data_IF_867939282433
#
_entry.id   IF_867939282433
#
_cell.length_a   1.000
_cell.length_b   1.000
_cell.length_c   1.000
_cell.angle_alpha   90.00
_cell.angle_beta   90.00
_cell.angle_gamma   90.00
#
_symmetry.space_group_name_H-M   'P 1'
#
loop_
_entity.id
_entity.type
_entity.pdbx_description
1 polymer ?
#
# COMPACT_ATOMS: atom_id res chain seq x y z
N UNK A 1 -18.34 27.86 -24.98
CA UNK A 1 -18.01 27.36 -24.08
C UNK A 1 -18.89 27.00 -23.65
N UNK A 2 -18.73 25.15 -23.65
CA UNK A 2 -20.08 24.72 -23.12
C UNK A 2 -19.82 24.48 -21.74
N UNK A 3 -20.95 24.61 -20.81
CA UNK A 3 -21.41 24.44 -19.67
C UNK A 3 -20.87 23.11 -19.27
N UNK A 4 -19.17 22.78 -18.17
CA UNK A 4 -19.34 21.19 -17.68
C UNK A 4 -20.33 20.95 -16.99
N UNK A 5 -20.96 19.98 -16.35
CA UNK A 5 -22.07 19.80 -15.46
C UNK A 5 -21.12 20.10 -14.35
N UNK A 6 -21.69 20.22 -12.99
CA UNK A 6 -20.79 20.76 -12.04
C UNK A 6 -21.67 19.32 -11.04
N UNK A 7 -20.51 18.74 -10.45
CA UNK A 7 -20.66 16.83 -10.39
C UNK A 7 -21.93 16.50 -8.89
N UNK A 8 -23.27 17.90 -8.98
CA UNK A 8 -23.89 17.74 -7.53
C UNK A 8 -24.97 16.89 -8.31
N UNK A 9 -25.09 16.39 -9.81
CA UNK A 9 -25.99 16.19 -10.46
C UNK A 9 -25.71 15.04 -11.49
N UNK A 10 -24.85 14.30 -11.31
CA UNK A 10 -24.07 12.86 -11.78
C UNK A 10 -24.57 11.51 -11.14
N UNK A 11 -25.27 10.79 -11.80
CA UNK A 11 -25.39 9.57 -11.34
C UNK A 11 -24.23 8.72 -11.05
N UNK A 12 -23.87 7.70 -10.53
CA UNK A 12 -22.88 6.86 -10.09
C UNK A 12 -22.28 6.23 -11.41
N UNK A 13 -23.25 6.18 -12.53
CA UNK A 13 -22.55 5.36 -13.67
C UNK A 13 -21.97 6.54 -14.20
N UNK A 14 -22.80 7.99 -14.61
CA UNK A 14 -21.77 9.15 -15.33
C UNK A 14 -20.55 9.29 -14.42
N UNK A 15 -20.83 9.33 -13.34
CA UNK A 15 -19.11 9.29 -12.34
C UNK A 15 -18.31 7.93 -12.96
N UNK A 16 -18.81 7.10 -13.25
CA UNK A 16 -17.94 6.01 -13.51
C UNK A 16 -17.17 6.16 -15.24
N UNK A 17 -18.12 6.71 -16.04
CA UNK A 17 -18.13 6.90 -17.25
C UNK A 17 -16.72 7.55 -17.26
N UNK A 18 -17.10 9.00 -16.16
CA UNK A 18 -15.80 9.91 -16.66
C UNK A 18 -14.82 9.61 -15.92
N UNK A 19 -14.37 8.59 -14.89
CA UNK A 19 -13.28 7.84 -14.25
C UNK A 19 -12.57 7.24 -15.62
N UNK A 20 -13.07 6.56 -16.63
CA UNK A 20 -13.01 5.83 -17.14
C UNK A 20 -11.91 6.55 -18.26
N UNK A 21 -12.98 7.76 -18.62
CA UNK A 21 -12.50 8.53 -19.85
C UNK A 21 -11.13 9.51 -19.39
N UNK A 22 -10.80 9.35 -18.05
CA UNK A 22 -9.70 9.88 -17.65
C UNK A 22 -9.77 11.29 -16.48
N UNK A 23 -11.06 11.57 -16.59
CA UNK A 23 -11.89 12.95 -15.67
C UNK A 23 -11.50 12.25 -14.46
N UNK A 24 -11.56 13.67 -13.29
CA UNK A 24 -11.76 13.79 -12.15
C UNK A 24 -12.88 14.64 -11.66
N UNK A 25 -13.67 14.36 -10.87
CA UNK A 25 -14.84 15.14 -10.22
C UNK A 25 -14.79 15.54 -8.90
N UNK A 26 -15.47 16.91 -8.69
CA UNK A 26 -15.31 17.23 -7.48
C UNK A 26 -17.05 16.98 -6.74
N UNK A 27 -17.76 16.85 -5.97
CA UNK A 27 -19.16 17.25 -5.64
C UNK A 27 -19.22 18.00 -4.57
N UNK A 28 -19.25 19.69 -4.64
CA UNK A 28 -19.01 20.93 -4.59
C UNK A 28 -17.63 21.11 -3.77
N UNK A 29 -17.81 21.15 -2.96
CA UNK A 29 -16.17 20.98 -2.19
C UNK A 29 -15.56 19.99 -1.89
N UNK A 30 -16.16 18.69 -2.13
CA UNK A 30 -15.38 17.07 -1.97
C UNK A 30 -15.56 16.60 -2.99
N UNK A 31 -14.21 15.43 -3.16
CA UNK A 31 -13.75 14.92 -3.49
C UNK A 31 -13.86 13.65 -3.38
N UNK A 32 -14.14 12.73 -4.47
CA UNK A 32 -14.44 11.16 -3.71
C UNK A 32 -13.01 10.85 -3.45
N UNK A 33 -12.66 10.30 -2.27
CA UNK A 33 -11.14 9.89 -1.81
C UNK A 33 -10.61 8.70 -2.61
N UNK A 34 -11.30 8.08 -3.72
CA UNK A 34 -10.96 6.98 -4.48
C UNK A 34 -9.95 8.14 -5.73
N UNK A 35 -9.99 9.15 -6.26
CA UNK A 35 -9.25 10.00 -7.24
C UNK A 35 -7.82 10.03 -6.25
N UNK A 36 -7.86 10.42 -4.90
CA UNK A 36 -6.57 10.53 -4.77
C UNK A 36 -5.94 9.18 -4.47
N UNK A 37 -6.84 7.87 -3.78
CA UNK A 37 -6.00 6.75 -4.11
C UNK A 37 -5.73 6.29 -5.36
N UNK A 38 -5.88 6.82 -6.46
CA UNK A 38 -5.97 6.41 -7.92
C UNK A 38 -4.66 7.41 -8.12
N UNK A 39 -3.98 8.71 -7.88
CA UNK A 39 -3.04 9.18 -7.85
C UNK A 39 -1.91 7.81 -7.08
N UNK A 40 -2.67 8.25 -5.82
CA UNK A 40 -1.44 7.64 -5.15
C UNK A 40 -0.95 6.40 -5.82
N UNK A 41 -2.04 5.62 -6.47
CA UNK A 41 -1.43 3.82 -6.87
C UNK A 41 -0.40 4.21 -8.09
N UNK A 42 -0.76 5.10 -8.47
CA UNK A 42 -0.35 5.40 -10.29
C UNK A 42 1.50 5.67 -9.57
N UNK A 43 1.33 6.94 -8.72
CA UNK A 43 2.89 6.58 -8.21
C UNK A 43 3.77 5.75 -7.30
N UNK A 44 2.78 5.18 -6.98
CA UNK A 44 3.84 3.80 -6.40
C UNK A 44 3.84 2.74 -7.38
N UNK A 45 2.95 2.75 -8.39
CA UNK A 45 3.27 1.54 -9.54
C UNK A 45 4.33 2.18 -10.11
N UNK A 46 4.69 3.92 -10.65
CA UNK A 46 5.75 4.07 -10.59
C UNK A 46 6.83 3.92 -10.20
N UNK A 47 6.99 3.87 -9.09
CA UNK A 47 8.08 3.44 -8.32
C UNK A 47 8.55 1.95 -7.82
N UNK A 48 7.46 0.93 -7.74
CA UNK A 48 7.49 -0.08 -7.24
C UNK A 48 7.81 -1.23 -8.15
N UNK A 49 6.82 -0.51 -9.39
CA UNK A 49 7.27 -1.37 -10.21
C UNK A 49 7.79 -1.08 -11.82
N UNK A 50 8.95 0.09 -11.06
CA UNK A 50 9.80 0.62 -12.29
C UNK A 50 10.99 -0.63 -12.70
N UNK A 51 11.30 -0.50 -14.02
CA UNK A 51 12.64 -1.74 -14.66
C UNK A 51 13.71 -2.31 -13.39
N UNK A 52 14.01 -0.52 -12.48
CA UNK A 52 15.00 -0.74 -12.03
C UNK A 52 14.66 -1.61 -10.83
N UNK A 53 13.75 -1.58 -10.08
CA UNK A 53 12.74 -2.12 -8.95
C UNK A 53 13.37 -3.49 -8.87
N UNK A 54 14.23 -3.96 -7.78
CA UNK A 54 14.11 -5.51 -8.00
C UNK A 54 13.51 -5.48 -6.66
N UNK A 55 13.01 -7.19 -6.40
CA UNK A 55 11.70 -7.27 -5.54
C UNK A 55 12.69 -8.89 -4.81
N UNK A 56 12.92 -9.50 -3.72
CA UNK A 56 13.18 -10.43 -3.18
C UNK A 56 12.33 -10.47 -1.81
N UNK A 57 12.30 -12.20 -2.03
CA UNK A 57 11.73 -12.94 -0.53
C UNK A 57 13.07 -13.20 0.42
N UNK A 58 12.49 -12.21 1.76
CA UNK A 58 13.74 -12.57 3.07
C UNK A 58 12.52 -13.53 3.75
N UNK A 59 13.27 -14.06 4.56
CA UNK A 59 12.90 -15.06 5.64
C UNK A 59 13.51 -14.56 7.09
N UNK A 60 12.67 -15.22 8.30
CA UNK A 60 12.97 -14.95 9.38
C UNK A 60 12.86 -16.33 9.66
N UNK A 61 13.77 -17.09 10.32
CA UNK A 61 13.89 -18.38 11.43
C UNK A 61 13.03 -17.95 12.90
N UNK A 62 13.19 -16.90 13.78
CA UNK A 62 12.79 -16.82 14.90
C UNK A 62 12.01 -15.95 15.37
N UNK A 63 11.58 -14.81 14.04
CA UNK A 63 10.37 -13.35 14.52
C UNK A 63 9.27 -13.65 13.06
N UNK A 64 8.78 -13.73 13.76
CA UNK A 64 7.20 -13.81 12.91
C UNK A 64 7.16 -11.98 12.23
N UNK A 65 6.39 -11.98 10.93
CA UNK A 65 6.39 -11.14 10.45
C UNK A 65 5.06 -10.54 10.25
N UNK A 66 4.96 -9.00 11.04
CA UNK A 66 3.47 -8.70 10.87
C UNK A 66 3.00 -7.48 9.84
N UNK A 67 1.49 -8.36 9.31
CA UNK A 67 0.70 -7.99 8.38
C UNK A 67 -0.17 -6.37 8.73
N UNK A 68 -0.05 -5.49 8.20
CA UNK A 68 -0.63 -3.62 8.86
C UNK A 68 -1.46 -3.63 7.63
N UNK A 69 -2.37 -2.86 7.69
CA UNK A 69 -3.63 -2.44 7.03
C UNK A 69 -2.67 -1.87 5.28
N UNK A 70 -1.56 -1.05 5.65
CA UNK A 70 -0.76 -0.36 5.16
C UNK A 70 0.47 -0.63 5.21
N UNK A 71 1.61 -0.96 4.46
CA UNK A 71 3.31 -0.18 4.74
C UNK A 71 3.37 1.42 3.87
N UNK A 72 2.39 1.86 3.52
CA UNK A 72 2.19 3.56 3.09
C UNK A 72 3.34 3.44 1.48
N UNK A 73 4.08 3.89 1.84
CA UNK A 73 5.19 3.68 0.53
C UNK A 73 6.48 2.87 0.42
N UNK A 74 6.48 1.79 1.61
CA UNK A 74 7.25 1.23 1.89
C UNK A 74 7.41 -0.27 1.20
N UNK A 75 8.47 -0.55 0.39
CA UNK A 75 8.12 -1.74 -0.84
C UNK A 75 8.90 -3.02 -0.01
N UNK A 76 7.83 -3.13 1.11
CA UNK A 76 7.91 -4.50 1.88
C UNK A 76 6.06 -5.16 1.87
N UNK A 77 5.87 -6.40 1.36
CA UNK A 77 4.82 -7.10 1.65
C UNK A 77 4.79 -8.50 2.30
N UNK A 78 4.67 -8.52 3.51
CA UNK A 78 4.49 -9.52 4.62
C UNK A 78 3.70 -10.68 3.15
N UNK A 79 4.08 -12.09 3.12
CA UNK A 79 3.66 -13.33 2.58
C UNK A 79 3.14 -14.16 3.38
N UNK A 80 3.90 -14.69 4.46
CA UNK A 80 3.68 -15.22 5.50
C UNK A 80 4.26 -14.90 6.91
N UNK A 81 3.64 -15.51 7.75
CA UNK A 81 4.66 -15.18 8.89
C UNK A 81 5.85 -15.17 9.45
N UNK A 82 6.48 -16.03 8.32
CA UNK A 82 7.81 -16.50 8.10
C UNK A 82 8.62 -15.81 6.93
N UNK A 83 7.68 -15.40 5.98
CA UNK A 83 8.58 -14.52 5.11
C UNK A 83 7.80 -13.42 4.12
N UNK A 84 8.70 -12.58 4.02
CA UNK A 84 8.53 -11.05 3.36
C UNK A 84 9.00 -10.67 1.58
N UNK A 85 8.17 -10.28 1.15
CA UNK A 85 8.70 -9.79 0.00
C UNK A 85 9.05 -8.40 0.48
N UNK A 86 10.55 -7.80 -0.35
CA UNK A 86 10.78 -6.87 -0.35
C UNK A 86 11.55 -5.73 -1.65
N UNK A 87 11.73 -4.64 -1.58
CA UNK A 87 12.18 -4.26 -2.69
C UNK A 87 13.71 -3.47 -2.34
N UNK A 88 14.16 -3.69 -3.72
CA UNK A 88 15.50 -3.35 -3.31
C UNK A 88 16.50 -4.05 -2.43
N UNK A 89 16.30 -5.22 -2.18
CA UNK A 89 17.00 -5.64 -1.06
C UNK A 89 17.82 -6.65 -1.83
N UNK A 90 18.56 -7.75 -1.29
CA UNK A 90 19.04 -9.36 -1.36
C UNK A 90 17.89 -9.90 -0.47
N UNK A 91 17.49 -10.93 -0.97
CA UNK A 91 16.73 -12.09 -0.76
C UNK A 91 17.79 -12.96 0.08
N UNK A 92 16.95 -13.88 0.96
CA UNK A 92 17.40 -14.56 1.40
C UNK A 92 17.01 -14.25 3.23
N UNK A 93 18.27 -15.06 4.24
CA UNK A 93 17.38 -15.06 6.10
C UNK A 93 17.80 -13.63 6.24
N UNK A 94 17.08 -13.37 7.15
CA UNK A 94 17.13 -12.18 8.07
C UNK A 94 17.48 -12.15 9.17
N UNK A 95 18.30 -10.97 9.69
CA UNK A 95 18.49 -11.86 11.18
C UNK A 95 17.34 -11.12 11.95
N UNK A 96 17.16 -11.47 13.22
CA UNK A 96 15.91 -11.26 14.08
C UNK A 96 15.66 -9.97 14.22
N UNK A 97 17.00 -8.97 14.43
CA UNK A 97 17.18 -7.75 14.42
C UNK A 97 16.26 -6.66 13.71
N UNK A 98 16.70 -7.50 11.91
CA UNK A 98 16.41 -7.02 10.85
C UNK A 98 14.40 -7.20 10.75
N UNK A 99 13.95 -8.49 11.34
CA UNK A 99 12.73 -8.71 11.18
C UNK A 99 12.41 -8.07 12.61
N UNK A 100 12.47 -7.73 13.09
CA UNK A 100 11.78 -6.35 14.72
C UNK A 100 12.06 -5.43 14.02
N UNK A 101 12.62 -5.05 13.17
CA UNK A 101 12.99 -3.63 12.44
C UNK A 101 11.55 -3.41 11.55
N UNK A 102 11.41 -4.96 10.53
CA UNK A 102 10.54 -4.12 9.70
C UNK A 102 9.22 -4.23 10.33
N UNK A 103 8.88 -5.05 11.97
CA UNK A 103 7.67 -5.05 12.61
C UNK A 103 7.52 -4.00 12.92
N UNK A 104 8.54 -3.13 12.97
CA UNK A 104 8.17 -1.57 13.96
C UNK A 104 7.60 -0.70 12.88
N UNK A 105 8.69 -1.10 11.45
CA UNK A 105 7.57 -0.47 10.64
C UNK A 105 6.42 -0.57 10.27
N UNK A 106 6.10 -1.60 10.22
CA UNK A 106 4.49 -2.29 10.15
C UNK A 106 3.87 -1.82 10.88
N UNK A 107 4.15 -1.39 12.39
CA UNK A 107 2.86 -0.92 13.17
C UNK A 107 3.05 0.58 12.81
N UNK A 108 4.00 0.87 12.55
CA UNK A 108 4.40 2.44 12.53
C UNK A 108 3.90 3.18 11.12
N UNK A 109 3.58 2.46 10.36
CA UNK A 109 2.61 2.59 9.23
C UNK A 109 1.46 1.91 9.05
N UNK A 110 1.18 1.21 10.36
CA UNK A 110 -0.55 0.97 10.07
C UNK A 110 -1.49 2.23 10.42
N UNK A 111 -2.87 2.29 9.90
CA UNK A 111 -3.45 3.05 10.18
C UNK A 111 -4.56 3.15 11.36
N UNK A 112 -5.24 1.53 10.70
CA UNK A 112 -6.13 1.50 11.43
C UNK A 112 -6.20 0.17 12.24
N UNK A 113 -5.39 -1.01 11.69
CA UNK A 113 -5.27 -2.56 12.37
C UNK A 113 -3.83 -2.58 11.91
N UNK A 114 -3.06 -4.20 12.64
CA UNK A 114 -2.06 -4.57 12.35
C UNK A 114 -2.41 -5.95 13.03
N UNK A 115 -2.09 -7.39 12.12
CA UNK A 115 -2.49 -8.27 12.68
C UNK A 115 -0.98 -9.14 12.58
N UNK A 116 -0.59 -10.37 13.40
CA UNK A 116 -0.21 -11.48 13.01
C UNK A 116 -0.59 -12.35 13.33
N UNK A 117 -0.27 -13.94 13.45
CA UNK A 117 -0.59 -14.97 13.37
C UNK A 117 -0.28 -15.23 14.91
N UNK A 118 1.07 -15.32 15.49
CA UNK A 118 1.14 -15.31 16.95
C UNK A 118 2.36 -13.80 16.96
N UNK A 119 1.58 -12.61 17.99
CA UNK A 119 2.49 -11.94 18.48
C UNK A 119 3.21 -12.16 19.28
N UNK A 120 3.51 -13.28 20.21
CA UNK A 120 4.52 -13.19 21.29
C UNK A 120 5.69 -13.82 20.36
N UNK A 121 5.90 -13.96 19.30
CA UNK A 121 6.67 -14.31 18.20
C UNK A 121 7.28 -13.08 17.31
N UNK A 122 6.54 -11.91 17.43
CA UNK A 122 7.52 -11.12 16.51
C UNK A 122 8.13 -10.20 16.79
N UNK A 123 9.06 -10.50 18.49
CA UNK A 123 10.05 -9.65 18.66
C UNK A 123 9.43 -8.24 19.02
N UNK A 124 7.90 -7.74 19.33
CA UNK A 124 7.72 -6.49 19.67
C UNK A 124 7.41 -5.93 21.37
#
# INVERSE_FOLDING_TARGET
>A
MKDLPTGEDLHKNEEEILEKDGYSFARGETMPGRHLASIRIQVLMDRLCAPETTWAAVYSRDIEFIAPDSFFEIGIVPLSPSCCLVANQEGGEVSSNNAITINRKAIEQSSKYYFARDFSKCGI
#
